data_IF_843214507369
#
_entry.id   IF_843214507369
#
_cell.length_a   1.000
_cell.length_b   1.000
_cell.length_c   1.000
_cell.angle_alpha   90.00
_cell.angle_beta   90.00
_cell.angle_gamma   90.00
#
_symmetry.space_group_name_H-M   'P 1'
#
loop_
_entity.id
_entity.type
_entity.pdbx_description
1 polymer ?
#
# COMPACT_ATOMS: atom_id res chain seq x y z
N UNK A 1 -3.45 -10.96 -19.60
CA UNK A 1 -2.44 -11.31 -18.70
C UNK A 1 -1.87 -12.36 -18.16
N UNK A 2 -0.81 -13.05 -19.00
CA UNK A 2 -0.54 -14.62 -17.84
C UNK A 2 -0.48 -14.52 -16.65
N UNK A 3 -1.01 -15.89 -15.92
CA UNK A 3 -0.94 -15.55 -14.47
C UNK A 3 0.59 -15.90 -14.00
N UNK A 4 1.56 -15.67 -15.04
CA UNK A 4 2.86 -15.57 -14.99
C UNK A 4 3.36 -13.53 -14.59
N UNK A 5 2.43 -13.32 -15.39
CA UNK A 5 3.05 -11.26 -14.79
C UNK A 5 2.91 -10.93 -13.72
N UNK A 6 2.02 -11.63 -12.79
CA UNK A 6 1.78 -11.28 -11.31
C UNK A 6 2.56 -10.78 -10.90
N UNK A 7 3.19 -10.01 -9.90
CA UNK A 7 3.59 -9.20 -9.02
C UNK A 7 3.23 -9.90 -7.64
N UNK A 8 3.65 -11.47 -6.74
CA UNK A 8 3.46 -11.18 -5.34
C UNK A 8 4.19 -9.88 -4.33
N UNK A 9 3.47 -9.16 -3.93
CA UNK A 9 3.85 -8.29 -3.03
C UNK A 9 4.38 -8.70 -1.83
N UNK A 10 5.84 -8.58 -1.50
CA UNK A 10 5.77 -8.35 -0.17
C UNK A 10 5.45 -7.35 0.60
N UNK A 11 5.23 -8.08 2.14
CA UNK A 11 4.50 -7.23 3.53
C UNK A 11 5.06 -5.82 3.26
N UNK A 12 6.57 -5.98 3.45
CA UNK A 12 6.84 -4.42 3.74
C UNK A 12 6.13 -3.37 2.25
N UNK A 13 6.60 -3.58 1.11
CA UNK A 13 6.30 -3.10 -0.39
C UNK A 13 4.51 -3.06 -0.31
N UNK A 14 3.45 -4.28 0.58
CA UNK A 14 2.23 -3.48 0.95
C UNK A 14 2.09 -2.22 1.15
N UNK A 15 2.39 -2.17 2.69
CA UNK A 15 2.35 -1.46 3.80
C UNK A 15 2.99 0.03 2.92
N UNK A 16 3.68 0.43 2.01
CA UNK A 16 4.59 1.54 1.59
C UNK A 16 3.19 2.01 0.27
N UNK A 17 2.69 1.18 -0.35
CA UNK A 17 1.38 1.31 -1.16
C UNK A 17 0.59 1.67 -0.30
N UNK A 18 0.04 1.20 0.84
CA UNK A 18 -1.48 1.23 1.44
C UNK A 18 -0.63 3.05 1.46
N UNK A 19 -0.17 2.98 2.64
CA UNK A 19 0.66 4.80 3.51
C UNK A 19 0.64 5.52 2.26
N UNK A 20 1.05 5.53 0.74
CA UNK A 20 1.75 6.29 -0.17
C UNK A 20 -0.32 6.41 -1.05
N UNK A 21 -0.98 5.51 -0.82
CA UNK A 21 -2.35 5.45 -1.19
C UNK A 21 -3.14 6.76 -0.24
N UNK A 22 -3.08 6.29 0.79
CA UNK A 22 -3.87 7.41 1.82
C UNK A 22 -3.57 8.67 1.97
N UNK A 23 -1.76 8.51 1.95
CA UNK A 23 -1.55 9.84 1.62
C UNK A 23 -1.95 11.09 0.92
N UNK A 24 -2.32 10.24 -0.31
CA UNK A 24 -2.48 10.66 -1.71
C UNK A 24 -3.87 11.35 -1.77
N UNK A 25 -4.70 10.13 -1.40
CA UNK A 25 -6.17 10.39 -1.65
C UNK A 25 -7.14 10.66 -0.77
N UNK A 26 -6.48 10.84 0.99
CA UNK A 26 -7.16 10.89 1.94
C UNK A 26 -7.38 9.82 2.55
N UNK A 27 -8.75 9.88 3.27
CA UNK A 27 -9.33 8.77 3.92
C UNK A 27 -10.25 7.70 2.92
N UNK A 28 -9.72 6.53 3.16
CA UNK A 28 -10.81 5.51 2.53
C UNK A 28 -11.22 4.27 3.16
N UNK A 29 -12.15 3.67 2.74
CA UNK A 29 -12.72 1.82 2.76
C UNK A 29 -11.27 1.41 2.64
N UNK A 30 -11.13 0.01 3.13
CA UNK A 30 -9.98 -1.66 2.45
C UNK A 30 -10.37 -0.99 1.37
N UNK A 31 -11.67 -1.72 0.58
CA UNK A 31 -11.73 -1.99 -1.04
C UNK A 31 -11.25 -0.92 -1.58
N UNK A 32 -11.58 0.25 -1.18
CA UNK A 32 -11.49 1.37 -1.96
C UNK A 32 -9.49 1.37 -2.24
N UNK A 33 -9.00 1.14 -1.04
CA UNK A 33 -7.30 1.12 -0.91
C UNK A 33 -6.96 0.52 -2.35
N UNK A 34 -7.64 -1.33 -1.69
CA UNK A 34 -7.29 -2.44 -2.94
C UNK A 34 -7.18 -1.86 -4.40
N UNK A 35 -8.68 -1.65 -4.68
CA UNK A 35 -8.91 -1.23 -5.86
C UNK A 35 -8.30 0.29 -6.43
N UNK A 36 -7.24 1.38 -5.87
CA UNK A 36 -6.40 2.06 -6.67
C UNK A 36 -5.35 1.24 -6.77
N UNK A 37 -4.92 0.53 -5.68
CA UNK A 37 -3.43 0.07 -6.01
C UNK A 37 -3.67 -0.64 -7.17
N UNK A 38 -4.83 -1.79 -7.45
CA UNK A 38 -4.68 -2.55 -8.31
C UNK A 38 -4.85 -1.73 -9.79
N UNK A 39 -5.94 -0.01 -9.81
CA UNK A 39 -5.85 0.53 -10.79
C UNK A 39 -4.58 1.10 -11.43
N UNK A 40 -3.69 1.44 -10.44
CA UNK A 40 -2.69 2.11 -10.82
C UNK A 40 -1.31 1.44 -10.95
N UNK A 41 -1.62 -0.15 -11.10
CA UNK A 41 -0.34 -1.22 -11.18
C UNK A 41 -0.65 -1.40 -12.54
N UNK A 42 -2.03 -1.03 -13.08
CA UNK A 42 -2.22 -1.73 -14.55
C UNK A 42 -3.28 -2.98 -14.47
N UNK A 43 -3.38 -3.77 -12.98
CA UNK A 43 -3.50 -4.87 -13.01
C UNK A 43 -2.55 -5.86 -12.75
N UNK A 44 -1.23 -5.11 -12.24
CA UNK A 44 -0.22 -6.58 -12.08
C UNK A 44 0.13 -6.85 -10.66
N UNK A 45 -0.62 -5.88 -9.91
CA UNK A 45 -1.41 -5.76 -8.07
C UNK A 45 -2.71 -6.42 -8.29
N UNK A 46 -2.96 -7.91 -7.52
CA UNK A 46 -4.43 -7.83 -7.36
C UNK A 46 -4.61 -8.18 -5.84
N UNK A 47 -5.50 -7.07 -5.10
CA UNK A 47 -5.23 -7.61 -3.63
C UNK A 47 -6.78 -7.98 -3.87
N UNK A 48 -6.72 -9.11 -3.40
CA UNK A 48 -7.91 -9.73 -2.04
C UNK A 48 -7.62 -9.50 -0.34
N UNK A 49 -8.92 -9.97 -0.08
CA UNK A 49 -9.28 -9.45 0.74
C UNK A 49 -8.37 -9.71 1.97
N UNK A 50 -8.03 -11.03 1.89
CA UNK A 50 -7.02 -11.67 2.36
C UNK A 50 -5.50 -11.48 2.82
N UNK A 51 -5.05 -10.21 1.77
CA UNK A 51 -3.77 -9.60 1.60
C UNK A 51 -4.26 -8.26 2.05
N UNK A 52 -4.96 -7.63 1.79
CA UNK A 52 -5.67 -6.37 2.27
C UNK A 52 -5.79 -6.24 3.77
N UNK A 53 -6.88 -6.84 4.33
CA UNK A 53 -6.94 -6.49 5.63
C UNK A 53 -5.88 -6.47 7.27
N UNK A 54 -4.85 -7.76 6.42
CA UNK A 54 -4.12 -8.23 7.33
C UNK A 54 -2.93 -6.91 7.82
N UNK A 55 -2.41 -6.70 6.36
CA UNK A 55 -1.97 -5.13 6.09
C UNK A 55 -2.42 -4.12 7.24
N UNK A 56 -3.68 -3.50 6.90
CA UNK A 56 -4.57 -2.61 7.33
C UNK A 56 -4.40 -2.68 9.07
N UNK A 57 -4.43 -4.35 9.60
CA UNK A 57 -4.45 -4.57 10.54
C UNK A 57 -3.00 -4.00 11.14
N UNK A 58 -2.11 -4.65 10.98
CA UNK A 58 -0.34 -4.36 11.54
C UNK A 58 -0.17 -2.61 11.34
N UNK A 59 -0.40 -1.99 10.07
CA UNK A 59 -0.60 -0.43 10.03
C UNK A 59 -1.07 0.39 11.03
N UNK A 60 -2.33 -0.41 11.42
CA UNK A 60 -3.56 0.18 12.52
C UNK A 60 -2.25 0.21 13.96
N UNK A 61 -1.76 -1.50 14.46
CA UNK A 61 -1.20 -1.38 15.47
C UNK A 61 0.21 -0.40 15.75
N UNK A 62 0.68 -0.53 14.03
CA UNK A 62 1.83 0.26 14.13
C UNK A 62 1.71 1.77 14.75
N UNK A 63 0.55 1.78 14.39
CA UNK A 63 0.09 3.91 14.54
C UNK A 63 -0.19 4.56 13.28
N UNK A 64 0.08 3.64 12.29
CA UNK A 64 0.42 4.76 10.80
C UNK A 64 -0.42 4.95 9.88
N UNK A 65 -1.22 4.14 10.54
CA UNK A 65 -3.25 4.61 10.22
C UNK A 65 -3.93 4.50 11.49
N UNK A 66 -5.13 5.12 11.27
CA UNK A 66 -6.14 5.24 12.27
C UNK A 66 -7.65 4.90 11.06
N UNK A 67 -8.26 3.99 12.14
CA UNK A 67 -9.75 4.29 11.44
C UNK A 67 -11.00 4.35 12.45
N UNK A 68 -11.92 4.79 11.56
CA UNK A 68 -13.56 4.96 11.73
C UNK A 68 -14.57 4.22 11.20
N UNK A 69 -15.38 4.45 11.86
CA UNK A 69 -16.25 3.88 11.20
C UNK A 69 -17.41 5.03 10.35
N UNK A 70 -17.73 4.68 9.06
CA UNK A 70 -18.24 5.84 8.25
C UNK A 70 -19.43 4.92 7.23
N UNK A 71 -20.02 5.75 6.62
CA UNK A 71 -20.77 5.18 5.71
C UNK A 71 -20.77 5.35 3.94
N UNK A 72 -20.22 4.36 3.76
CA UNK A 72 -19.90 4.10 1.84
C UNK A 72 -20.46 4.42 1.09
N UNK A 73 -20.68 4.98 -0.41
CA UNK A 73 -21.33 5.16 -1.53
C UNK A 73 -22.56 4.69 -1.75
N UNK A 74 -22.39 3.37 -1.21
CA UNK A 74 -23.86 2.21 -1.47
C UNK A 74 -24.75 2.32 -0.26
N UNK A 75 -24.18 3.57 0.85
CA UNK A 75 -24.99 3.24 1.81
C UNK A 75 -24.99 2.06 3.33
N UNK A 76 -23.80 1.64 2.90
CA UNK A 76 -23.22 0.27 3.67
C UNK A 76 -22.16 1.08 4.76
N UNK A 77 -22.26 0.29 5.87
CA UNK A 77 -21.48 0.85 7.16
C UNK A 77 -20.30 -0.32 6.81
N UNK A 78 -18.85 0.90 6.38
CA UNK A 78 -17.25 0.54 6.46
C UNK A 78 -16.65 1.37 7.36
N UNK A 79 -15.36 0.35 7.62
CA UNK A 79 -14.22 1.14 8.08
C UNK A 79 -13.11 1.90 6.90
N UNK A 80 -12.82 3.25 7.30
CA UNK A 80 -12.58 3.97 6.79
C UNK A 80 -10.91 3.93 7.08
N UNK A 81 -10.18 4.19 6.57
CA UNK A 81 -8.56 4.31 7.28
C UNK A 81 -7.71 5.88 6.49
N UNK A 82 -7.27 6.51 7.81
CA UNK A 82 -6.56 7.73 7.28
C UNK A 82 -5.34 7.46 8.08
N UNK A 83 -4.26 8.14 7.57
CA UNK A 83 -2.68 8.21 7.32
C UNK A 83 -2.47 8.80 8.74
N UNK A 84 -2.00 8.22 9.81
CA UNK A 84 -1.43 9.07 10.73
C UNK A 84 -0.55 10.62 10.59
N UNK A 85 0.13 11.66 11.52
CA UNK A 85 1.34 11.64 11.53
C UNK A 85 2.85 10.78 10.95
N UNK A 86 2.38 10.23 12.54
CA UNK A 86 3.89 8.55 12.32
C UNK A 86 3.30 7.82 11.08
N UNK A 87 2.40 8.00 10.27
CA UNK A 87 2.62 7.05 9.11
C UNK A 87 3.19 8.09 8.50
N UNK A 88 2.84 9.13 7.87
CA UNK A 88 3.61 10.17 6.73
C UNK A 88 5.02 9.97 7.19
N UNK A 89 5.27 10.00 8.26
CA UNK A 89 6.84 10.17 8.72
C UNK A 89 7.56 8.97 8.13
N UNK A 90 6.53 7.67 9.25
CA UNK A 90 7.17 6.54 7.90
C UNK A 90 7.09 5.95 6.63
N UNK A 91 5.65 6.27 6.14
CA UNK A 91 5.57 6.78 4.45
C UNK A 91 7.23 7.60 3.82
N UNK A 92 8.09 8.37 4.20
CA UNK A 92 8.65 9.46 4.10
C UNK A 92 10.01 8.44 3.90
N UNK A 93 10.37 8.05 5.15
CA UNK A 93 11.45 6.95 5.32
C UNK A 93 11.77 5.79 4.49
N UNK A 94 10.62 5.01 4.17
CA UNK A 94 10.41 3.76 3.17
C UNK A 94 10.60 4.27 1.94
N UNK A 95 10.05 5.57 1.73
CA UNK A 95 10.19 5.65 -0.25
C UNK A 95 11.79 6.22 -0.18
N UNK A 96 12.55 6.78 0.94
CA UNK A 96 14.05 7.34 0.71
C UNK A 96 15.05 5.70 0.53
N UNK A 97 14.28 4.71 1.57
CA UNK A 97 14.96 3.53 1.77
C UNK A 97 14.97 3.06 0.67
N UNK A 98 13.37 2.50 -0.13
CA UNK A 98 13.16 2.15 -1.82
C UNK A 98 13.71 2.86 -2.35
N UNK A 99 14.10 3.79 -2.47
CA UNK A 99 14.69 4.27 -3.62
C UNK A 99 16.37 4.36 -3.74
N UNK A 100 16.49 4.04 -2.67
CA UNK A 100 18.71 3.65 -2.52
C UNK A 100 18.79 2.49 -2.61
N UNK A 101 17.81 1.47 -2.33
CA UNK A 101 18.10 0.12 -2.17
C UNK A 101 17.94 -0.29 -3.75
N UNK A 102 16.80 -0.15 -4.26
CA UNK A 102 16.46 -0.31 -5.50
C UNK A 102 17.95 0.42 -6.83
N UNK A 103 18.31 1.49 -6.62
CA UNK A 103 18.99 2.14 -7.01
C UNK A 103 20.68 1.36 -6.63
N UNK A 104 20.98 0.59 -5.40
CA UNK A 104 21.74 0.07 -5.47
C UNK A 104 21.65 -1.20 -6.05
N UNK A 105 20.66 -1.90 -6.65
CA UNK A 105 20.82 -3.44 -7.01
C UNK A 105 20.85 -3.43 -8.58
N UNK A 106 20.04 -1.60 -8.88
CA UNK A 106 20.09 -1.75 -10.34
C UNK A 106 21.76 -1.58 -11.00
N UNK A 107 22.51 -0.81 -9.76
CA UNK A 107 23.80 -0.79 -10.08
C UNK A 107 24.73 -1.79 -10.06
N UNK A 108 24.48 -2.45 -9.34
CA UNK A 108 25.03 -4.35 -9.23
C UNK A 108 24.81 -5.02 -10.35
N UNK A 109 23.19 -5.07 -10.92
CA UNK A 109 23.02 -5.65 -12.25
C UNK A 109 23.57 -4.94 -13.39
N UNK A 110 23.61 -3.58 -13.57
CA UNK A 110 24.11 -3.39 -14.62
C UNK A 110 25.99 -3.25 -14.73
N UNK A 111 26.42 -3.56 -13.78
CA UNK A 111 27.79 -4.12 -14.07
C UNK A 111 28.09 -4.73 -14.80
N UNK A 112 28.24 -4.59 -16.11
CA UNK A 112 28.99 -5.88 -16.83
C UNK A 112 30.65 -6.47 -16.09
N UNK A 113 30.66 -7.62 -16.03
CA UNK A 113 31.95 -8.70 -15.94
C UNK A 113 32.39 -8.90 -16.66
#
# INVERSE_FOLDING_TARGET
MSDADRTELLQGTLDLLVLKTLATLGALHGFGIARRIEQVSGGSVLLNQGTIYPALVRLEEQGWISSEWGTSDNNRRARFYSITAAGRKQLKEEVANWQRVTALVDAVLSAET
#
